data_IF_020467124423
#
_entry.id   IF_020467124423
#
_cell.length_a   1.000
_cell.length_b   1.000
_cell.length_c   1.000
_cell.angle_alpha   90.00
_cell.angle_beta   90.00
_cell.angle_gamma   90.00
#
_symmetry.space_group_name_H-M   'P 1'
#
loop_
_entity.id
_entity.type
_entity.pdbx_description
1 polymer ?
#
# COMPACT_ATOMS: atom_id res chain seq x y z
N UNK A 1 7.73 -1.98 -21.85
CA UNK A 1 6.62 -3.00 -22.16
C UNK A 1 5.38 -1.08 -21.51
N UNK A 2 4.31 -0.82 -22.37
CA UNK A 2 3.77 0.11 -21.76
C UNK A 2 2.40 -0.38 -20.76
N UNK A 3 3.02 0.61 -19.37
CA UNK A 3 1.77 0.43 -18.50
C UNK A 3 0.33 0.19 -18.63
N UNK A 4 -0.32 -0.69 -18.63
CA UNK A 4 -1.39 -0.79 -19.02
C UNK A 4 -2.35 -0.04 -18.07
N UNK A 5 -3.64 0.76 -18.14
CA UNK A 5 -4.53 1.65 -17.24
C UNK A 5 -4.77 0.88 -16.01
N UNK A 6 -4.94 -0.32 -16.58
CA UNK A 6 -5.41 -1.28 -14.58
C UNK A 6 -3.96 -1.23 -13.81
N UNK A 7 -3.47 -1.42 -13.93
CA UNK A 7 -1.75 -1.10 -13.09
C UNK A 7 -1.17 0.40 -12.94
N UNK A 8 -1.65 1.19 -13.93
CA UNK A 8 -1.51 2.68 -13.10
C UNK A 8 -2.08 3.08 -12.33
N UNK A 9 -3.64 2.60 -12.03
CA UNK A 9 -4.95 2.96 -11.13
C UNK A 9 -4.06 2.14 -10.38
N UNK A 10 -3.85 0.96 -10.27
CA UNK A 10 -3.40 0.10 -9.06
C UNK A 10 -2.06 0.70 -8.23
N UNK A 11 -1.28 1.40 -8.66
CA UNK A 11 0.16 2.43 -8.17
C UNK A 11 -0.85 3.38 -7.78
N UNK A 12 -1.24 4.42 -8.05
CA UNK A 12 -1.81 5.36 -7.37
C UNK A 12 -2.19 5.09 -6.37
N UNK A 13 -3.25 3.78 -6.30
CA UNK A 13 -3.89 3.33 -5.27
C UNK A 13 -2.83 2.92 -4.06
N UNK A 14 -1.82 2.09 -4.27
CA UNK A 14 -0.60 1.79 -3.77
C UNK A 14 -0.46 3.23 -3.07
N UNK A 15 -0.05 3.83 -3.59
CA UNK A 15 0.58 5.14 -3.34
C UNK A 15 -0.26 6.17 -2.58
N UNK A 16 -2.13 5.98 -2.39
CA UNK A 16 -2.67 6.53 -1.58
C UNK A 16 -2.53 5.97 0.13
N UNK A 17 -2.62 4.68 -0.41
CA UNK A 17 -2.81 3.78 0.91
C UNK A 17 -1.45 3.58 1.29
N UNK A 18 0.18 3.54 0.68
CA UNK A 18 1.03 4.18 1.70
C UNK A 18 1.46 5.26 2.44
N UNK A 19 0.67 6.37 1.85
CA UNK A 19 0.29 7.64 2.72
C UNK A 19 -0.50 7.29 3.53
N UNK A 20 -1.89 7.01 3.57
CA UNK A 20 -2.61 6.26 4.47
C UNK A 20 -2.29 5.93 5.93
N UNK A 21 -1.29 4.77 5.43
CA UNK A 21 -0.43 3.78 6.48
C UNK A 21 0.40 4.84 7.20
N UNK A 22 1.08 5.55 6.81
CA UNK A 22 1.94 6.74 7.58
C UNK A 22 1.67 7.29 8.74
N UNK A 23 0.58 8.13 7.89
CA UNK A 23 -0.51 9.66 8.82
C UNK A 23 -1.11 8.93 9.45
N UNK A 24 -1.99 7.36 9.65
CA UNK A 24 -2.98 7.12 10.60
C UNK A 24 -2.39 5.64 11.25
N UNK A 25 -3.37 5.29 12.47
CA UNK A 25 -2.90 3.81 13.25
C UNK A 25 -4.15 3.29 12.67
N UNK A 26 -4.56 3.63 11.58
CA UNK A 26 -5.90 3.15 11.15
C UNK A 26 -5.30 1.00 11.02
N UNK A 27 -6.15 0.08 11.23
CA UNK A 27 -5.91 -1.02 10.92
C UNK A 27 -5.15 -1.18 9.19
N UNK A 28 -4.37 -1.88 8.93
CA UNK A 28 -3.72 -2.33 7.82
C UNK A 28 -4.73 -2.72 6.62
N UNK A 29 -5.71 -3.61 7.43
CA UNK A 29 -6.75 -4.25 6.77
C UNK A 29 -8.20 -3.31 5.95
N UNK A 30 -8.35 -2.36 6.84
CA UNK A 30 -9.50 -1.39 6.83
C UNK A 30 -8.32 -0.44 5.41
N UNK A 31 -7.02 0.32 5.77
CA UNK A 31 -6.35 0.37 4.89
C UNK A 31 -7.01 0.79 3.52
N UNK A 32 -6.48 -0.90 3.75
CA UNK A 32 -6.48 -1.73 2.05
C UNK A 32 -8.21 -1.68 1.33
N UNK A 33 -9.22 -1.47 2.25
CA UNK A 33 -10.95 -1.76 1.88
C UNK A 33 -10.58 0.32 1.38
N UNK A 34 -10.16 1.12 2.24
CA UNK A 34 -10.46 2.70 1.91
C UNK A 34 -9.69 2.92 0.78
N UNK A 35 -8.66 2.11 0.56
CA UNK A 35 -7.67 2.67 -0.83
C UNK A 35 -8.63 1.75 -2.09
N UNK A 36 -9.59 0.39 -2.35
CA UNK A 36 -10.06 0.03 -3.09
C UNK A 36 -9.09 -1.26 -3.14
N UNK A 37 -8.27 -1.50 -2.82
CA UNK A 37 -7.19 -2.74 -2.68
C UNK A 37 -7.91 -3.97 -1.78
N UNK A 38 -8.93 -4.33 -2.43
CA UNK A 38 -9.61 -5.41 -1.91
C UNK A 38 -9.15 -7.22 -1.92
N UNK A 39 -7.81 -7.36 -2.68
CA UNK A 39 -7.43 -8.14 -3.09
C UNK A 39 -6.16 -8.29 -2.31
N UNK A 40 -6.14 -8.56 -0.96
CA UNK A 40 -4.53 -8.30 0.34
C UNK A 40 -3.66 -9.18 -0.30
N UNK A 41 -3.47 -10.50 -1.07
CA UNK A 41 -2.42 -11.33 -1.64
C UNK A 41 -1.88 -10.14 -2.24
N UNK A 42 -2.50 -9.74 -3.55
CA UNK A 42 -1.94 -8.84 -4.63
C UNK A 42 -1.55 -7.33 -3.87
N UNK A 43 -1.73 -6.93 -2.53
CA UNK A 43 -1.74 -5.62 -2.00
C UNK A 43 -0.23 -5.92 -2.05
N UNK A 44 0.26 -7.05 -1.10
CA UNK A 44 1.05 -7.00 -0.26
C UNK A 44 2.43 -6.99 -1.17
N UNK A 45 1.86 -8.31 -2.54
CA UNK A 45 2.63 -8.43 -4.03
C UNK A 45 3.27 -7.37 -3.94
N UNK A 46 2.72 -6.23 -4.40
CA UNK A 46 2.77 -4.86 -5.10
C UNK A 46 3.90 -3.91 -3.85
N UNK A 47 3.18 -4.00 -2.57
CA UNK A 47 3.75 -3.63 -1.50
C UNK A 47 5.13 -3.26 -1.58
N UNK A 48 5.20 -4.82 -1.30
CA UNK A 48 7.23 -5.41 -1.33
C UNK A 48 7.31 -4.95 -2.28
N UNK A 49 7.08 -5.09 -3.34
CA UNK A 49 7.88 -4.78 -5.11
C UNK A 49 8.09 -3.56 -4.99
N UNK A 50 7.04 -2.49 -4.42
CA UNK A 50 7.48 -0.70 -4.51
C UNK A 50 8.12 -0.70 -4.00
N UNK A 51 7.83 -1.05 -2.35
CA UNK A 51 8.91 -0.46 -0.97
C UNK A 51 9.58 -1.41 -0.26
N UNK A 52 10.01 -2.67 -1.02
CA UNK A 52 11.10 -3.25 -0.31
C UNK A 52 10.19 -4.17 0.97
N UNK A 53 9.66 -3.42 1.30
CA UNK A 53 8.90 -3.63 2.82
C UNK A 53 7.38 -4.48 3.58
N UNK A 54 7.01 -4.78 4.13
CA UNK A 54 5.68 -5.20 4.60
C UNK A 54 5.23 -3.88 5.21
N UNK A 55 3.61 -3.68 5.11
CA UNK A 55 2.79 -2.28 5.27
C UNK A 55 3.05 -2.05 7.09
N UNK A 56 3.10 -3.29 7.99
CA UNK A 56 3.34 -2.84 9.35
C UNK A 56 4.76 -2.91 9.61
N UNK A 57 5.97 -3.07 8.77
CA UNK A 57 7.25 -2.89 9.03
C UNK A 57 7.49 -1.34 8.45
N UNK A 58 6.90 -1.31 7.51
CA UNK A 58 6.71 0.84 7.00
C UNK A 58 6.82 1.32 7.98
N UNK A 59 5.17 0.74 8.85
CA UNK A 59 4.65 2.28 10.03
C UNK A 59 5.47 1.93 10.86
N UNK A 60 6.06 0.66 11.19
CA UNK A 60 7.22 0.85 12.49
C UNK A 60 8.39 1.49 12.50
N UNK A 61 8.86 1.91 11.00
CA UNK A 61 10.05 1.77 10.53
C UNK A 61 9.54 3.62 10.49
N UNK A 62 8.75 4.29 9.90
CA UNK A 62 8.34 5.82 10.22
C UNK A 62 7.83 6.26 11.65
N UNK A 63 7.68 5.11 12.72
CA UNK A 63 7.16 5.71 13.87
C UNK A 63 8.55 5.56 14.69
N UNK A 64 9.29 5.23 14.38
CA UNK A 64 10.84 4.87 15.27
C UNK A 64 11.60 6.30 14.47
N UNK A 65 11.53 6.77 13.53
CA UNK A 65 12.39 8.31 13.36
C UNK A 65 11.55 9.57 13.77
#
# INVERSE_FOLDING_TARGET
MALSPVQYIYQVRLTHFYQDLLQTDEPVKELLMKNGLTNKRLAMQYFKAAYGTTPLQARKQHNEL
#
